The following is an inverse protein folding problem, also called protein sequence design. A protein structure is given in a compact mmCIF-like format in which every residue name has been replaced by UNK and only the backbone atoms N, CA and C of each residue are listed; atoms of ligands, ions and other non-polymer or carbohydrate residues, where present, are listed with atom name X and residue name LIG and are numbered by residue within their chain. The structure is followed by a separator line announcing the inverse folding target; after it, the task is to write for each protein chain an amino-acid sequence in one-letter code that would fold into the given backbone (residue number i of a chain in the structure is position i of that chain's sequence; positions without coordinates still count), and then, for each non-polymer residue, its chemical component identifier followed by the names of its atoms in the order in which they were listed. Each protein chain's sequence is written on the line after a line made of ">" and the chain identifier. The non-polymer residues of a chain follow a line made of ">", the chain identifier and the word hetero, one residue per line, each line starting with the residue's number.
data_IF_719145016232
#
_entry.id   IF_719145016232
#
_cell.length_a   1.000
_cell.length_b   1.000
_cell.length_c   1.000
_cell.angle_alpha   90.00
_cell.angle_beta   90.00
_cell.angle_gamma   90.00
#
_symmetry.space_group_name_H-M   'P 1'
#
loop_
_entity.id
_entity.type
_entity.pdbx_description
1 polymer ?
#
# COMPACT_ATOMS: atom_id res chain seq x y z
N UNK A 1 -21.00 -39.81 -5.78
CA UNK A 1 -21.22 -39.46 -4.38
C UNK A 1 -20.02 -39.34 -3.77
N UNK A 2 -19.41 -38.69 -4.08
CA UNK A 2 -17.98 -38.88 -2.91
C UNK A 2 -17.19 -36.79 -3.50
N UNK A 3 -17.25 -36.75 -2.07
CA UNK A 3 -16.74 -35.40 -2.33
C UNK A 3 -15.02 -35.62 -1.99
N UNK A 4 -14.61 -34.85 -2.45
CA UNK A 4 -12.62 -34.40 -2.50
C UNK A 4 -12.80 -32.90 -1.73
N UNK A 5 -12.23 -32.88 -0.75
CA UNK A 5 -11.77 -31.32 -0.15
C UNK A 5 -10.32 -31.52 -0.42
N UNK A 6 -10.75 -30.26 -1.44
CA UNK A 6 -9.06 -29.58 -1.60
C UNK A 6 -8.94 -29.15 -0.10
N UNK A 7 -7.75 -29.84 0.68
CA UNK A 7 -7.20 -29.39 1.96
C UNK A 7 -5.66 -28.42 1.37
N UNK A 8 -6.09 -27.10 1.61
CA UNK A 8 -5.03 -26.53 0.76
C UNK A 8 -4.34 -25.53 2.06
N UNK A 9 -3.78 -26.39 2.24
CA UNK A 9 -2.34 -26.53 3.38
C UNK A 9 -0.94 -26.36 2.99
N UNK A 10 -0.14 -25.16 2.66
CA UNK A 10 1.05 -25.23 2.33
C UNK A 10 1.55 -25.19 1.22
N UNK A 11 1.36 -23.53 1.28
CA UNK A 11 3.30 -23.10 0.51
C UNK A 11 2.82 -21.43 0.57
N UNK A 12 4.06 -20.97 0.80
CA UNK A 12 4.47 -19.34 0.94
C UNK A 12 4.60 -19.44 2.12
N UNK A 13 5.88 -20.43 2.56
CA UNK A 13 6.70 -19.75 4.49
C UNK A 13 8.23 -19.69 3.84
N UNK A 14 8.19 -18.65 2.80
CA UNK A 14 9.86 -18.07 3.06
C UNK A 14 10.18 -16.89 2.46
N UNK A 15 9.48 -16.00 3.38
CA UNK A 15 9.77 -14.63 3.58
C UNK A 15 10.59 -14.10 4.92
N UNK A 16 11.12 -13.19 4.74
CA UNK A 16 11.49 -12.59 6.01
C UNK A 16 10.68 -12.58 6.95
N UNK A 17 10.77 -13.19 8.08
CA UNK A 17 9.84 -13.52 9.24
C UNK A 17 9.70 -11.63 9.90
N UNK A 18 11.19 -10.53 9.74
CA UNK A 18 10.50 -9.23 10.20
C UNK A 18 9.94 -8.48 9.39
N UNK A 19 9.89 -8.86 8.09
CA UNK A 19 9.67 -7.90 6.79
C UNK A 19 8.01 -8.33 6.52
N UNK A 20 7.64 -9.88 6.85
CA UNK A 20 6.05 -10.51 6.75
C UNK A 20 5.29 -9.79 8.28
N UNK A 21 6.24 -9.60 9.53
CA UNK A 21 5.64 -8.69 10.67
C UNK A 21 5.50 -7.28 9.96
N UNK A 22 6.46 -6.62 9.54
CA UNK A 22 5.98 -5.31 9.47
C UNK A 22 5.19 -4.80 8.64
N UNK A 23 4.73 -5.81 7.67
CA UNK A 23 3.50 -5.47 6.44
C UNK A 23 2.22 -5.69 6.96
N UNK A 24 2.51 -7.06 7.95
CA UNK A 24 1.02 -7.65 8.71
C UNK A 24 0.40 -6.33 9.85
N UNK A 25 1.18 -5.75 10.66
CA UNK A 25 0.84 -4.54 11.47
C UNK A 25 0.43 -3.41 10.96
N UNK A 26 1.15 -2.91 9.29
CA UNK A 26 0.45 -1.91 8.70
C UNK A 26 -0.42 -2.43 7.74
N UNK A 27 -0.63 -3.89 8.03
CA UNK A 27 -2.20 -4.60 7.15
C UNK A 27 -3.52 -4.30 7.89
N UNK A 28 -3.18 -4.55 9.52
CA UNK A 28 -4.09 -4.33 10.77
C UNK A 28 -4.25 -2.96 10.90
N UNK A 29 -3.16 -2.13 11.13
CA UNK A 29 -3.54 -0.63 11.01
C UNK A 29 -4.73 -0.33 9.93
N UNK A 30 -4.39 -0.43 8.37
CA UNK A 30 -5.27 -0.31 7.20
C UNK A 30 -6.99 -0.56 7.46
N UNK A 31 -6.90 -1.83 8.42
CA UNK A 31 -8.16 -2.22 8.93
C UNK A 31 -8.95 -1.60 9.51
N UNK A 32 -7.89 -1.24 11.09
CA UNK A 32 -8.17 -0.43 11.65
C UNK A 32 -9.30 0.79 11.52
N UNK A 33 -8.51 1.87 10.28
CA UNK A 33 -8.55 3.17 9.64
C UNK A 33 -10.18 2.94 9.03
N UNK A 34 -9.95 1.92 8.42
CA UNK A 34 -11.49 0.86 7.70
C UNK A 34 -12.18 1.12 8.64
N UNK A 35 -12.66 0.48 9.86
CA UNK A 35 -13.26 0.03 10.98
C UNK A 35 -13.67 0.96 12.01
N UNK A 36 -12.64 2.17 11.68
CA UNK A 36 -12.73 3.79 12.83
C UNK A 36 -13.51 4.69 11.57
N UNK A 37 -13.85 4.45 10.55
CA UNK A 37 -14.28 5.48 9.58
C UNK A 37 -16.01 4.62 9.57
N UNK A 38 -15.80 3.38 9.54
CA UNK A 38 -17.69 2.80 9.33
C UNK A 38 -18.05 2.33 10.49
N UNK A 39 -17.50 2.36 11.94
CA UNK A 39 -18.54 2.21 12.87
C UNK A 39 -19.03 2.94 13.80
N UNK A 40 -20.03 2.26 14.51
CA UNK A 40 -21.23 3.26 15.23
C UNK A 40 -20.68 2.85 17.04
N UNK A 41 -19.78 2.68 17.01
CA UNK A 41 -19.32 2.23 18.67
C UNK A 41 -19.77 2.70 19.47
N UNK A 42 -20.43 2.71 20.50
CA UNK A 42 -20.62 3.45 21.67
C UNK A 42 -19.22 3.89 22.01
N UNK A 43 -19.56 5.11 23.15
CA UNK A 43 -18.71 5.55 24.10
C UNK A 43 -17.31 4.64 24.39
N UNK A 44 -17.26 3.83 25.10
CA UNK A 44 -17.35 2.58 25.93
C UNK A 44 -16.31 1.82 25.35
N UNK A 45 -16.44 1.41 24.15
CA UNK A 45 -16.05 0.36 23.18
C UNK A 45 -14.95 1.60 22.45
N UNK A 46 -15.36 2.71 22.17
CA UNK A 46 -14.04 3.91 21.59
C UNK A 46 -12.59 4.10 22.47
N UNK A 47 -13.35 3.98 24.18
CA UNK A 47 -12.69 4.21 24.97
C UNK A 47 -11.46 2.74 24.95
N UNK A 48 -12.20 1.77 25.20
CA UNK A 48 -11.02 0.55 25.17
C UNK A 48 -10.39 0.44 23.87
N UNK A 49 -10.77 0.84 22.71
CA UNK A 49 -9.89 1.02 21.10
C UNK A 49 -8.68 1.91 21.33
N UNK A 50 -9.17 2.80 22.15
CA UNK A 50 -8.20 4.05 22.35
C UNK A 50 -7.08 3.14 23.22
N UNK A 51 -7.16 2.52 24.59
CA UNK A 51 -6.35 2.20 25.37
C UNK A 51 -5.43 1.27 24.65
N UNK A 52 -6.04 0.18 23.57
CA UNK A 52 -5.01 -0.59 22.49
C UNK A 52 -4.24 -0.01 22.01
N UNK A 53 -4.84 1.02 21.24
CA UNK A 53 -4.15 1.83 20.38
C UNK A 53 -2.90 2.69 21.33
N UNK A 54 -2.98 2.99 22.19
CA UNK A 54 -2.01 4.15 22.81
C UNK A 54 -0.93 3.31 23.37
N UNK A 55 -1.83 1.65 24.03
CA UNK A 55 -0.29 0.48 24.58
C UNK A 55 0.39 0.24 23.08
N UNK A 56 0.13 0.11 21.70
CA UNK A 56 0.64 0.21 20.61
C UNK A 56 1.24 0.99 20.39
N UNK A 57 1.27 2.52 20.39
CA UNK A 57 1.64 3.34 20.23
C UNK A 57 3.08 3.64 21.23
N UNK A 58 2.98 3.27 22.32
CA UNK A 58 4.12 3.39 23.43
C UNK A 58 4.87 2.09 23.01
N UNK A 59 4.39 0.92 22.82
CA UNK A 59 5.62 -0.23 22.78
C UNK A 59 6.38 0.59 21.10
N UNK A 60 5.63 0.80 20.53
CA UNK A 60 6.83 1.07 18.69
C UNK A 60 7.51 2.70 19.34
N UNK A 61 7.25 3.51 20.33
CA UNK A 61 7.50 4.92 20.17
C UNK A 61 9.16 5.18 20.10
N UNK A 62 10.59 3.80 21.47
CA UNK A 62 11.51 3.79 21.13
C UNK A 62 12.00 3.43 20.00
N UNK A 63 11.08 2.87 19.33
CA UNK A 63 11.78 2.15 18.20
C UNK A 63 11.43 3.18 16.36
N UNK A 64 10.89 4.64 16.81
CA UNK A 64 11.28 5.68 15.94
C UNK A 64 12.39 6.01 15.04
N UNK A 65 13.13 5.38 14.29
CA UNK A 65 14.09 5.57 13.59
C UNK A 65 13.93 5.35 11.75
N UNK A 66 13.01 4.70 11.43
CA UNK A 66 13.21 4.75 10.17
C UNK A 66 11.71 4.98 9.44
N UNK A 67 11.89 5.80 8.68
CA UNK A 67 10.54 6.75 8.06
C UNK A 67 10.27 7.68 8.33
N UNK A 68 11.55 8.54 8.93
CA UNK A 68 11.54 9.97 9.27
C UNK A 68 12.32 10.77 7.99
N UNK A 69 12.53 10.17 6.95
CA UNK A 69 13.33 10.48 5.61
C UNK A 69 12.11 10.71 4.44
N UNK A 70 11.87 11.77 3.85
CA UNK A 70 11.08 11.81 2.43
C UNK A 70 11.33 10.64 1.59
N UNK A 71 12.28 10.15 1.20
CA UNK A 71 12.69 8.70 0.69
C UNK A 71 13.36 8.25 0.57
N UNK A 72 13.75 6.65 1.39
CA UNK A 72 14.84 5.81 1.18
C UNK A 72 15.12 5.26 -0.66
N UNK A 73 14.26 5.64 -1.31
CA UNK A 73 14.79 5.19 -2.55
C UNK A 73 14.77 6.23 -3.61
N UNK A 74 16.43 6.85 -4.18
CA UNK A 74 16.62 7.60 -5.12
C UNK A 74 16.43 6.82 -6.54
N UNK A 75 15.30 7.26 -6.78
CA UNK A 75 14.88 6.12 -8.30
C UNK A 75 16.47 6.31 -9.72
N UNK A 76 16.99 7.71 -9.20
CA UNK A 76 17.48 7.85 -9.75
C UNK A 76 19.35 7.50 -10.13
N UNK A 77 19.58 6.98 -8.29
CA UNK A 77 20.79 6.41 -8.05
C UNK A 77 21.20 5.26 -7.72
N UNK A 78 20.45 4.24 -7.29
CA UNK A 78 20.23 3.62 -6.69
C UNK A 78 19.71 1.94 -7.82
N UNK A 79 19.23 2.54 -8.74
CA UNK A 79 18.50 0.96 -9.89
C UNK A 79 19.81 0.17 -10.52
N UNK A 80 20.76 0.20 -10.11
CA UNK A 80 21.76 -0.41 -10.78
C UNK A 80 21.54 -2.33 -9.74
N UNK A 81 20.70 -2.69 -10.11
CA UNK A 81 20.56 -3.62 -9.21
C UNK A 81 19.60 -4.07 -8.64
N UNK A 82 18.78 -3.46 -8.42
CA UNK A 82 17.69 -3.47 -7.54
C UNK A 82 16.53 -5.05 -8.22
N UNK A 83 16.33 -5.73 -7.56
CA UNK A 83 15.58 -6.80 -8.20
C UNK A 83 14.01 -6.86 -8.18
N UNK A 84 13.77 -6.31 -9.46
CA UNK A 84 12.39 -5.74 -9.64
C UNK A 84 11.71 -7.28 -9.82
N UNK A 85 10.57 -7.00 -9.42
CA UNK A 85 9.77 -8.01 -9.21
C UNK A 85 8.59 -8.07 -10.15
N UNK A 86 8.77 -8.10 -11.69
CA UNK A 86 7.87 -8.04 -12.70
C UNK A 86 6.02 -7.80 -12.86
N UNK A 87 6.07 -9.05 -11.45
CA UNK A 87 4.43 -9.48 -11.12
C UNK A 87 4.11 -8.42 -9.88
N UNK A 88 4.71 -7.43 -9.43
CA UNK A 88 4.86 -6.69 -7.76
C UNK A 88 5.72 -5.26 -7.72
N UNK A 89 5.87 -4.74 -8.89
CA UNK A 89 6.34 -3.35 -9.25
C UNK A 89 6.45 -2.47 -8.03
N UNK A 90 5.65 -2.73 -7.26
CA UNK A 90 5.45 -1.26 -5.96
C UNK A 90 6.35 -2.13 -4.79
N UNK A 91 7.18 -3.30 -5.08
CA UNK A 91 8.06 -3.28 -3.93
C UNK A 91 9.43 -2.47 -3.75
N UNK A 92 9.77 -1.53 -5.01
CA UNK A 92 10.44 -0.38 -5.01
C UNK A 92 10.32 0.93 -3.87
N UNK A 93 8.65 0.99 -3.56
CA UNK A 93 8.57 2.06 -2.92
C UNK A 93 7.73 1.88 -1.84
N UNK A 94 7.88 0.93 -0.72
CA UNK A 94 7.22 0.13 0.08
C UNK A 94 6.43 1.42 1.28
N UNK A 95 6.94 2.31 1.32
CA UNK A 95 6.19 3.74 2.07
C UNK A 95 5.41 4.65 1.19
N UNK A 96 5.41 4.77 -0.19
CA UNK A 96 4.38 4.96 -0.80
C UNK A 96 3.00 4.80 -0.03
N UNK A 97 2.55 6.36 -0.07
CA UNK A 97 1.17 6.54 -0.16
C UNK A 97 -0.25 5.88 -0.76
N UNK A 98 0.55 5.72 -2.14
CA UNK A 98 -0.17 4.65 -3.13
C UNK A 98 -0.33 3.47 -3.10
N UNK A 99 1.06 2.90 -3.18
CA UNK A 99 0.89 1.14 -2.95
C UNK A 99 1.83 0.85 -2.25
N UNK A 100 1.86 1.29 -1.32
CA UNK A 100 3.93 1.39 -0.08
C UNK A 100 2.73 0.20 0.80
N UNK A 101 3.21 -1.09 0.94
CA UNK A 101 2.65 -2.30 1.99
C UNK A 101 3.03 -1.67 3.29
N UNK A 102 4.16 -1.26 3.67
CA UNK A 102 4.50 -0.09 4.83
C UNK A 102 3.42 0.72 5.12
N UNK A 103 2.70 1.07 4.48
CA UNK A 103 2.23 2.39 4.43
C UNK A 103 0.64 2.33 4.69
N UNK A 104 -0.23 2.60 5.97
CA UNK A 104 -1.29 1.74 6.28
C UNK A 104 -2.93 2.52 5.46
N UNK A 105 -1.99 4.08 4.95
CA UNK A 105 -2.91 4.98 4.48
C UNK A 105 -3.30 4.06 2.72
N UNK A 106 -2.18 3.46 2.33
CA UNK A 106 -1.93 2.99 0.78
C UNK A 106 -3.00 2.13 0.72
N UNK A 107 -4.11 2.65 -0.55
CA UNK A 107 -5.25 1.78 -1.09
C UNK A 107 -3.96 0.16 -1.04
N UNK A 108 -5.32 -0.91 -1.05
CA UNK A 108 -4.60 -2.08 -1.91
C UNK A 108 -4.42 -2.78 -3.11
N UNK A 109 -3.13 -1.44 -3.66
CA UNK A 109 -3.24 -1.37 -5.29
C UNK A 109 -2.47 -2.35 -5.90
N UNK A 110 -2.48 -3.39 -6.65
CA UNK A 110 -1.53 -4.00 -7.47
C UNK A 110 -0.95 -3.54 -8.76
N UNK A 111 -0.12 -3.43 -8.92
CA UNK A 111 0.62 -2.88 -9.89
C UNK A 111 2.11 -4.07 -10.95
N UNK A 112 1.63 -4.20 -11.95
CA UNK A 112 2.13 -5.20 -12.73
C UNK A 112 3.40 -4.81 -13.69
N UNK A 113 4.16 -4.96 -14.33
CA UNK A 113 4.30 -4.76 -15.94
C UNK A 113 3.94 -5.98 -16.43
N UNK A 114 3.37 -5.21 -17.65
CA UNK A 114 2.39 -6.13 -18.90
C UNK A 114 3.06 -6.20 -19.67
N UNK A 115 4.05 -5.10 -20.20
CA UNK A 115 5.29 -5.08 -21.75
C UNK A 115 6.37 -4.29 -21.55
N UNK A 116 7.02 -4.14 -21.78
CA UNK A 116 8.37 -3.35 -22.09
C UNK A 116 8.65 -2.16 -21.63
N UNK A 117 7.39 -1.25 -22.18
CA UNK A 117 6.87 0.17 -20.91
C UNK A 117 4.86 0.10 -21.28
N UNK A 118 4.55 -0.73 -20.69
CA UNK A 118 3.25 -1.13 -20.21
C UNK A 118 2.89 -1.19 -18.95
N UNK A 119 2.54 -0.93 -17.61
CA UNK A 119 2.39 -0.54 -16.63
C UNK A 119 0.62 -1.13 -16.37
N UNK A 120 0.37 -2.17 -16.00
CA UNK A 120 -1.00 -2.78 -15.88
C UNK A 120 -1.27 -2.29 -13.91
N UNK A 121 -2.53 -1.55 -13.66
CA UNK A 121 -2.92 -2.10 -11.95
C UNK A 121 -4.11 -2.31 -11.96
N UNK A 122 -5.08 -2.58 -10.75
CA UNK A 122 -5.57 -3.41 -9.97
C UNK A 122 -6.07 -2.92 -8.73
N UNK A 123 -7.65 -2.19 -8.21
CA UNK A 123 -7.43 -1.75 -7.01
C UNK A 123 -8.92 -1.69 -6.70
N UNK A 124 -9.47 -2.40 -5.73
CA UNK A 124 -10.84 -2.12 -5.24
C UNK A 124 -10.58 -1.33 -3.66
N UNK A 125 -11.14 0.02 -3.92
CA UNK A 125 -11.42 0.90 -2.89
C UNK A 125 -12.75 0.68 -2.16
N UNK A 126 -12.24 1.04 -0.76
CA UNK A 126 -12.90 0.92 0.32
C UNK A 126 -13.28 2.61 0.90
N UNK A 127 -14.58 2.72 1.68
CA UNK A 127 -15.07 3.67 2.34
C UNK A 127 -14.35 4.68 2.25
N UNK A 128 -12.69 4.13 3.02
CA UNK A 128 -11.69 4.85 3.76
C UNK A 128 -10.77 6.28 2.46
N UNK A 129 -11.58 5.55 1.42
CA UNK A 129 -10.87 6.84 0.09
C UNK A 129 -11.54 7.43 -0.68
N UNK A 130 -12.96 7.36 0.34
CA UNK A 130 -14.33 7.57 -0.52
C UNK A 130 -14.03 9.83 -0.31
N UNK A 131 -14.87 10.03 -1.42
CA UNK A 131 -14.83 11.14 -1.76
C UNK A 131 -16.36 11.85 -1.38
N UNK A 132 -16.80 12.09 -3.19
CA UNK A 132 -18.75 11.98 -3.45
C UNK A 132 -19.31 10.79 -2.81
N UNK A 133 -20.56 11.20 -2.40
CA UNK A 133 -21.21 9.86 -2.28
C UNK A 133 -20.73 8.49 -3.18
N UNK A 134 -21.14 7.85 -2.98
CA UNK A 134 -20.46 6.14 -3.27
C UNK A 134 -19.52 6.15 -4.31
N UNK A 135 -18.02 7.42 -4.29
CA UNK A 135 -17.30 7.31 -5.22
C UNK A 135 -16.14 7.86 -4.52
N UNK A 136 -14.77 7.27 -5.08
CA UNK A 136 -13.71 7.32 -5.02
C UNK A 136 -13.35 8.98 -4.64
N UNK A 137 -12.47 9.61 -3.74
CA UNK A 137 -11.97 10.55 -3.71
C UNK A 137 -11.11 10.89 -5.10
N UNK A 138 -11.55 11.81 -6.13
CA UNK A 138 -10.76 12.08 -6.89
C UNK A 138 -9.48 12.44 -7.50
N UNK A 139 -8.87 12.79 -6.23
CA UNK A 139 -7.56 13.24 -5.12
C UNK A 139 -7.14 12.02 -5.52
N UNK A 140 -7.48 10.85 -5.03
CA UNK A 140 -7.08 9.46 -4.67
C UNK A 140 -6.45 8.80 -5.89
N UNK A 141 -7.82 9.11 -6.97
CA UNK A 141 -7.77 8.40 -8.39
C UNK A 141 -6.39 9.65 -9.34
N UNK A 142 -5.90 10.35 -8.51
CA UNK A 142 -5.32 11.10 -9.44
C UNK A 142 -3.61 10.91 -8.63
N UNK A 143 -3.49 10.63 -7.47
CA UNK A 143 -2.09 10.10 -6.93
C UNK A 143 -1.77 8.69 -7.13
N UNK A 144 -2.79 7.89 -7.61
CA UNK A 144 -2.68 6.26 -8.00
C UNK A 144 -2.47 6.76 -9.73
N UNK A 145 -2.89 7.28 -10.57
CA UNK A 145 -2.70 7.81 -11.87
C UNK A 145 -0.80 8.37 -12.01
N UNK A 146 -0.38 9.72 -10.97
CA UNK A 146 0.57 9.73 -10.97
C UNK A 146 1.78 8.64 -10.54
N UNK A 147 1.49 7.88 -10.18
CA UNK A 147 2.24 6.58 -9.69
C UNK A 147 2.41 5.34 -10.57
N UNK A 148 1.21 5.06 -11.08
CA UNK A 148 1.09 4.68 -12.22
C UNK A 148 2.14 4.93 -13.49
N UNK A 149 1.82 6.26 -13.94
CA UNK A 149 3.09 7.23 -15.11
C UNK A 149 4.11 7.00 -14.40
N UNK A 150 4.53 7.20 -13.08
CA UNK A 150 6.13 7.23 -12.69
C UNK A 150 6.65 6.46 -12.86
N UNK A 151 6.10 4.61 -12.62
CA UNK A 151 5.83 3.61 -12.80
C UNK A 151 6.53 2.80 -14.17
N UNK A 152 5.54 3.73 -15.02
CA UNK A 152 5.72 3.11 -16.51
C UNK A 152 7.08 4.18 -16.72
N UNK A 153 7.34 5.06 -16.07
CA UNK A 153 8.98 5.97 -16.96
C UNK A 153 9.66 5.03 -16.34
N UNK A 154 9.95 4.16 -15.23
CA UNK A 154 10.69 3.70 -14.52
C UNK A 154 11.48 2.13 -14.90
N UNK A 155 9.94 1.38 -15.33
CA UNK A 155 10.58 0.66 -15.82
C UNK A 155 10.72 0.84 -17.74
N UNK A 156 10.68 2.02 -18.24
CA UNK A 156 11.31 2.12 -19.75
C UNK A 156 12.41 2.46 -19.66
N UNK A 157 13.23 2.64 -18.32
CA UNK A 157 14.78 3.07 -18.22
C UNK A 157 15.00 5.03 -18.38
N UNK A 158 13.45 5.12 -17.54
CA UNK A 158 13.33 6.67 -18.33
C UNK A 158 13.34 7.33 -17.02
N UNK A 159 13.56 7.09 -15.90
CA UNK A 159 12.79 7.57 -14.33
C UNK A 159 13.00 9.40 -14.18
N UNK A 160 12.47 10.27 -13.94
CA UNK A 160 11.91 11.58 -13.65
C UNK A 160 11.12 12.04 -12.55
N UNK A 161 11.31 13.04 -11.83
CA UNK A 161 10.10 13.74 -11.08
C UNK A 161 8.62 14.09 -11.98
N UNK A 162 7.69 13.89 -11.48
CA UNK A 162 6.69 14.21 -12.04
C UNK A 162 6.62 16.03 -12.57
N UNK A 163 6.35 16.17 -13.63
CA UNK A 163 6.37 17.46 -14.18
C UNK A 163 5.17 18.23 -14.21
N UNK A 164 4.29 17.73 -15.00
CA UNK A 164 2.92 18.04 -14.58
C UNK A 164 2.34 16.81 -15.23
N UNK A 165 1.04 16.93 -14.00
CA UNK A 165 0.10 15.76 -13.96
C UNK A 165 -1.11 16.59 -14.35
N UNK A 166 -1.94 15.80 -15.88
CA UNK A 166 -3.31 16.09 -16.00
C UNK A 166 -4.23 15.43 -16.31
N UNK A 167 -5.70 15.47 -15.58
CA UNK A 167 -6.39 14.56 -15.65
C UNK A 167 -7.74 14.80 -15.46
N UNK A 168 -8.75 14.18 -16.89
CA UNK A 168 -9.88 14.27 -16.97
C UNK A 168 -10.42 13.14 -16.26
N UNK A 169 -11.86 13.70 -15.43
CA UNK A 169 -13.04 12.73 -14.81
C UNK A 169 -14.02 12.61 -16.01
N UNK A 170 -14.39 11.47 -15.99
CA UNK A 170 -15.62 11.26 -16.85
C UNK A 170 -16.84 10.59 -16.61
#
# INVERSE_FOLDING_TARGET
>A
MTRDRFNNEGLYMSGNDETDLREAVNRDVARLIHDLRCSHAPPEILAEATGHIQEALNTLQPWLKEGEGWSTISIAQDSAGMPWEDEDITRVMPYSPVSGTRNPIAPPIRLWRAGEAEVLGEVTFTPTYAGPPDSVHGGIIAAVFDEVLAMANVISGNAGFTGTLTIRYH
#
